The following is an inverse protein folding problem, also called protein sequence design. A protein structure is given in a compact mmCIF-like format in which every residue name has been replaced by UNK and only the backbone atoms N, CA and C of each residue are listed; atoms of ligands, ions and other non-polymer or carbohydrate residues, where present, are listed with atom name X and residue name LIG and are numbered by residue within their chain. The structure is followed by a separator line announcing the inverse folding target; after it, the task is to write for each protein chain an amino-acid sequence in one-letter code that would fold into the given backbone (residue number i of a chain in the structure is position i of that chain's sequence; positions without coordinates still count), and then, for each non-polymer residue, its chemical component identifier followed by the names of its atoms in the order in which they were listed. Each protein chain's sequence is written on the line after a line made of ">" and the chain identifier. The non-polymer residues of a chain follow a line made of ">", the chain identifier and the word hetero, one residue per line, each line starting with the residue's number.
data_IF_866106917606
#
_entry.id   IF_866106917606
#
_cell.length_a   1.000
_cell.length_b   1.000
_cell.length_c   1.000
_cell.angle_alpha   90.00
_cell.angle_beta   90.00
_cell.angle_gamma   90.00
#
_symmetry.space_group_name_H-M   'P 1'
#
loop_
_entity.id
_entity.type
_entity.pdbx_description
1 polymer ?
#
# COMPACT_ATOMS: atom_id res chain seq x y z
N UNK A 1 17.18 21.71 -18.93
CA UNK A 1 16.84 22.05 -17.48
C UNK A 1 15.81 21.10 -17.16
N UNK A 2 16.01 20.45 -15.78
CA UNK A 2 15.30 19.91 -15.35
C UNK A 2 13.86 20.04 -15.21
N UNK A 3 12.56 19.73 -15.85
CA UNK A 3 11.03 20.04 -14.83
C UNK A 3 11.13 19.36 -14.04
N UNK A 4 10.53 20.35 -13.01
CA UNK A 4 10.47 19.71 -11.87
C UNK A 4 8.77 19.54 -11.64
N UNK A 5 8.28 18.27 -11.36
CA UNK A 5 6.86 17.83 -11.22
C UNK A 5 6.57 18.96 -10.17
N UNK A 6 4.71 19.24 -10.08
CA UNK A 6 4.73 19.38 -8.77
C UNK A 6 3.46 18.70 -8.10
N UNK A 7 3.86 18.10 -7.18
CA UNK A 7 2.70 17.04 -6.42
C UNK A 7 1.91 17.67 -5.15
N UNK A 8 0.60 17.03 -5.48
CA UNK A 8 -0.32 18.23 -4.57
C UNK A 8 -1.22 17.03 -3.98
N UNK A 9 -1.65 16.58 -2.24
CA UNK A 9 -1.93 15.63 -1.36
C UNK A 9 -3.14 16.24 -0.96
N UNK A 10 -4.25 15.45 -1.31
CA UNK A 10 -5.53 15.29 -0.50
C UNK A 10 -6.01 14.33 0.85
N UNK A 11 -7.01 15.08 0.88
CA UNK A 11 -6.96 13.97 2.37
C UNK A 11 -8.50 14.00 2.40
N UNK A 12 -9.61 12.53 1.98
CA UNK A 12 -10.66 12.62 2.27
C UNK A 12 -10.77 11.56 4.18
N UNK A 13 -11.72 11.46 4.04
CA UNK A 13 -12.47 10.74 5.38
C UNK A 13 -13.25 9.80 4.98
N UNK A 14 -12.06 7.90 5.55
CA UNK A 14 -13.13 7.33 5.10
C UNK A 14 -13.75 6.57 6.60
N UNK A 15 -14.86 7.40 6.05
CA UNK A 15 -16.02 6.85 7.44
C UNK A 15 -17.36 6.03 6.82
N UNK A 16 -18.49 5.78 7.56
CA UNK A 16 -19.63 5.64 7.21
C UNK A 16 -20.44 6.74 6.25
N UNK A 17 -19.97 7.91 5.94
CA UNK A 17 -20.33 9.23 5.23
C UNK A 17 -19.64 9.08 4.03
N UNK A 18 -18.68 8.19 3.80
CA UNK A 18 -17.42 8.07 2.55
C UNK A 18 -18.54 7.57 1.32
N UNK A 19 -18.42 8.95 0.13
CA UNK A 19 -18.84 8.63 -1.18
C UNK A 19 -17.63 8.63 -2.43
N UNK A 20 -17.45 7.83 -2.64
CA UNK A 20 -16.94 8.08 -4.05
C UNK A 20 -17.33 9.18 -4.74
N UNK A 21 -16.44 10.11 -5.13
CA UNK A 21 -16.79 11.10 -6.21
C UNK A 21 -16.88 10.37 -7.31
N UNK A 22 -17.59 11.41 -8.17
CA UNK A 22 -18.13 10.66 -9.98
C UNK A 22 -16.79 10.98 -10.89
N UNK A 23 -15.62 11.61 -10.67
CA UNK A 23 -14.63 11.21 -10.88
C UNK A 23 -14.01 10.39 -10.32
N UNK A 24 -13.55 9.75 -9.55
CA UNK A 24 -12.73 8.74 -8.55
C UNK A 24 -13.87 7.09 -9.40
N UNK A 25 -14.89 7.38 -9.79
CA UNK A 25 -16.03 6.28 -10.19
C UNK A 25 -14.24 4.78 -11.06
N UNK A 26 -13.34 5.35 -11.16
CA UNK A 26 -12.57 3.90 -11.40
C UNK A 26 -11.47 3.41 -10.58
N UNK A 27 -11.07 3.75 -9.69
CA UNK A 27 -9.91 2.94 -9.31
C UNK A 27 -9.48 2.62 -7.66
N UNK A 28 -9.90 2.37 -6.64
CA UNK A 28 -9.88 2.01 -5.15
C UNK A 28 -9.98 0.69 -4.91
N UNK A 29 -9.37 -0.40 -4.27
CA UNK A 29 -9.94 -1.18 -3.62
C UNK A 29 -11.05 -0.78 -2.83
N UNK A 30 -11.15 0.17 -2.01
CA UNK A 30 -11.79 0.43 -1.05
C UNK A 30 -13.52 1.34 -1.66
N UNK A 31 -13.17 1.66 -2.78
CA UNK A 31 -13.95 2.77 -3.16
C UNK A 31 -15.59 1.83 -3.67
N UNK A 32 -14.89 0.28 -4.24
CA UNK A 32 -15.83 -0.64 -4.11
C UNK A 32 -16.88 -0.79 -2.97
N UNK A 33 -16.10 -0.74 -1.73
CA UNK A 33 -16.81 -0.81 -0.90
C UNK A 33 -17.66 0.09 -0.06
N UNK A 34 -17.58 0.71 -0.73
CA UNK A 34 -18.54 2.23 -0.53
C UNK A 34 -19.07 2.38 -1.94
N UNK A 35 -20.22 1.69 -2.27
CA UNK A 35 -21.06 1.60 -3.32
C UNK A 35 -22.51 0.76 -3.13
N UNK A 36 -23.20 0.99 -3.65
CA UNK A 36 -24.55 0.60 -3.47
C UNK A 36 -25.56 0.99 -2.69
N UNK A 37 -26.80 0.15 -2.31
CA UNK A 37 -27.55 -0.09 -1.16
C UNK A 37 -27.25 -0.33 0.21
N UNK A 38 -26.05 -1.09 0.17
CA UNK A 38 -25.12 -1.48 1.32
C UNK A 38 -23.81 -0.90 1.75
N UNK A 39 -23.87 0.37 0.75
CA UNK A 39 -22.57 1.36 1.50
C UNK A 39 -22.66 0.92 2.60
N UNK A 40 -23.19 2.18 3.54
CA UNK A 40 -23.07 2.77 4.35
C UNK A 40 -22.96 1.26 5.66
N UNK A 41 -23.64 0.18 5.64
CA UNK A 41 -23.29 -1.05 6.41
C UNK A 41 -22.04 -1.53 6.54
N UNK A 42 -21.63 -1.51 4.82
CA UNK A 42 -20.36 -1.96 4.59
C UNK A 42 -19.00 -1.72 5.32
N UNK A 43 -18.94 -0.32 4.93
CA UNK A 43 -18.27 1.03 5.82
C UNK A 43 -17.97 0.56 7.22
N UNK A 44 -19.19 0.84 7.71
CA UNK A 44 -19.49 0.61 9.36
C UNK A 44 -19.16 -0.69 9.56
N UNK A 45 -19.47 -2.03 9.07
CA UNK A 45 -18.73 -3.11 9.30
C UNK A 45 -17.16 -3.46 9.16
N UNK A 46 -16.81 -2.60 8.15
CA UNK A 46 -15.03 -2.53 8.03
C UNK A 46 -14.96 -1.71 8.77
N UNK A 47 -15.07 -0.69 9.18
CA UNK A 47 -14.50 0.45 10.26
C UNK A 47 -14.27 -0.16 12.29
N UNK A 48 -15.73 -1.27 11.69
CA UNK A 48 -15.99 -1.85 13.43
C UNK A 48 -14.83 -3.43 13.40
N UNK A 49 -14.95 -3.93 12.24
CA UNK A 49 -13.92 -4.83 12.11
C UNK A 49 -12.14 -4.37 12.64
N UNK A 50 -12.14 -3.03 11.57
CA UNK A 50 -10.40 -2.82 12.18
C UNK A 50 -10.52 -2.52 13.49
N UNK A 51 -11.27 -1.83 14.46
CA UNK A 51 -11.29 -1.49 15.37
C UNK A 51 -11.21 -2.66 15.98
N UNK A 52 -12.26 -3.80 16.19
CA UNK A 52 -11.97 -4.97 17.29
C UNK A 52 -10.61 -5.32 16.69
N UNK A 53 -9.89 -5.72 15.50
CA UNK A 53 -8.94 -6.33 15.34
C UNK A 53 -7.72 -5.76 15.86
N UNK A 54 -7.43 -4.20 15.85
CA UNK A 54 -6.80 -3.01 16.64
C UNK A 54 -6.69 -3.37 18.14
N UNK A 55 -7.89 -3.27 18.90
CA UNK A 55 -7.67 -3.64 20.18
C UNK A 55 -7.66 -5.21 20.23
N UNK A 56 -8.01 -6.05 20.14
CA UNK A 56 -7.57 -7.25 20.39
C UNK A 56 -5.88 -7.61 20.43
N UNK A 57 -5.43 -7.03 19.07
CA UNK A 57 -3.28 -6.57 18.92
C UNK A 57 -2.89 -5.87 20.31
N UNK A 58 -3.68 -4.56 20.43
CA UNK A 58 -3.30 -3.68 21.56
C UNK A 58 -4.11 -4.22 22.85
N UNK A 59 -3.81 -5.29 23.32
CA UNK A 59 -4.81 -5.47 24.68
C UNK A 59 -4.18 -5.43 25.80
N UNK A 60 -3.01 -5.02 26.39
CA UNK A 60 -2.19 -4.28 27.21
C UNK A 60 -3.28 -3.31 27.61
N UNK A 61 -2.85 -3.17 28.68
CA UNK A 61 -4.07 -2.62 29.50
C UNK A 61 -5.57 -1.82 28.51
N UNK A 62 -6.18 -2.86 28.26
CA UNK A 62 -7.68 -2.45 27.25
C UNK A 62 -7.91 -4.18 27.80
N UNK A 63 -8.70 -4.30 28.83
CA UNK A 63 -9.08 -5.55 29.15
C UNK A 63 -10.59 -5.57 29.06
N UNK A 64 -11.26 -4.78 27.82
CA UNK A 64 -12.60 -4.41 27.47
C UNK A 64 -12.85 -4.57 26.10
N UNK A 65 -11.28 -4.04 24.98
CA UNK A 65 -11.39 -4.20 24.06
C UNK A 65 -11.83 -3.52 23.48
N UNK A 66 -12.19 -2.48 24.10
CA UNK A 66 -12.26 -1.16 23.68
C UNK A 66 -12.11 0.28 23.18
N UNK A 67 -10.97 -0.07 23.74
CA UNK A 67 -10.06 1.79 24.70
C UNK A 67 -9.88 2.41 23.00
N UNK A 68 -9.33 1.85 22.11
CA UNK A 68 -9.05 2.26 20.47
C UNK A 68 -9.91 2.52 19.67
N UNK A 69 -10.53 3.42 18.85
CA UNK A 69 -10.93 3.69 17.84
C UNK A 69 -9.83 4.05 16.72
N UNK A 70 -9.45 3.15 15.24
CA UNK A 70 -9.03 3.87 14.27
C UNK A 70 -9.54 4.49 13.00
N UNK A 71 -9.00 5.77 13.13
CA UNK A 71 -9.91 6.98 12.51
C UNK A 71 -8.82 6.54 10.92
N UNK A 72 -9.27 6.10 9.69
CA UNK A 72 -8.98 5.85 8.60
C UNK A 72 -9.18 7.07 7.21
N UNK A 73 -8.06 7.24 6.68
CA UNK A 73 -7.88 8.52 6.02
C UNK A 73 -7.87 8.42 4.86
N UNK A 74 -8.48 8.67 3.50
CA UNK A 74 -7.95 8.35 1.90
C UNK A 74 -6.66 9.32 1.65
N UNK A 75 -5.62 9.07 1.40
CA UNK A 75 -4.82 10.32 0.82
C UNK A 75 -4.55 9.60 -0.57
N UNK A 76 -5.14 10.61 -1.31
CA UNK A 76 -4.89 10.84 -2.99
C UNK A 76 -3.51 11.96 -3.29
N UNK A 77 -2.47 11.27 -3.96
CA UNK A 77 -1.28 11.89 -4.69
C UNK A 77 -1.93 13.13 -6.45
N UNK A 78 -1.68 13.98 -6.30
CA UNK A 78 -1.90 14.02 -7.64
C UNK A 78 -0.82 14.89 -8.21
N UNK A 79 0.22 14.49 -9.32
CA UNK A 79 0.99 15.36 -9.54
C UNK A 79 0.47 15.93 -11.33
N UNK A 80 1.35 16.79 -11.44
CA UNK A 80 1.58 18.02 -12.50
C UNK A 80 2.79 17.67 -12.81
N UNK A 81 2.98 17.30 -13.98
CA UNK A 81 3.97 17.15 -14.92
C UNK A 81 4.44 17.99 -15.87
N UNK A 82 3.24 19.03 -16.45
CA UNK A 82 3.09 20.04 -17.39
C UNK A 82 3.63 21.50 -16.54
N UNK A 83 3.07 21.47 -15.82
CA UNK A 83 2.90 22.76 -14.83
C UNK A 83 2.00 23.60 -15.77
N UNK A 84 1.22 23.10 -15.84
CA UNK A 84 0.09 23.92 -16.06
C UNK A 84 -1.36 23.57 -15.67
N UNK A 85 -1.01 23.28 -14.19
CA UNK A 85 -2.41 22.95 -13.58
C UNK A 85 -3.23 22.18 -13.53
N UNK A 86 -2.95 20.71 -14.59
CA UNK A 86 -3.49 19.98 -14.97
C UNK A 86 -3.08 18.67 -14.36
N UNK A 87 -3.44 18.26 -13.07
CA UNK A 87 -2.97 17.09 -12.55
C UNK A 87 -3.28 16.00 -12.40
N UNK A 88 -2.67 14.62 -13.01
CA UNK A 88 -3.03 13.70 -12.74
C UNK A 88 -2.79 13.06 -11.36
N UNK A 89 -3.69 11.95 -10.71
CA UNK A 89 -4.22 11.20 -9.65
C UNK A 89 -2.68 9.93 -9.97
N UNK A 90 -1.44 9.76 -9.09
CA UNK A 90 -0.75 8.91 -9.24
C UNK A 90 -0.74 7.69 -8.12
N UNK A 91 -0.91 8.05 -7.06
CA UNK A 91 -1.24 7.20 -5.74
C UNK A 91 -2.30 7.34 -5.09
N UNK A 92 -3.03 6.11 -4.66
CA UNK A 92 -4.00 6.81 -3.90
C UNK A 92 -3.20 5.58 -2.36
N UNK A 93 -3.51 5.94 -0.82
CA UNK A 93 -3.09 5.43 0.05
C UNK A 93 -3.89 5.56 1.04
N UNK A 94 -3.87 4.52 2.47
CA UNK A 94 -4.72 4.97 2.97
C UNK A 94 -3.80 5.18 4.67
N UNK A 95 -4.14 6.24 5.24
CA UNK A 95 -3.82 6.54 6.67
C UNK A 95 -4.61 6.26 7.39
N UNK A 96 -4.32 6.17 8.51
CA UNK A 96 -4.52 5.75 10.27
C UNK A 96 -4.10 6.76 11.20
N UNK A 97 -5.25 6.66 11.94
CA UNK A 97 -5.07 7.95 13.20
C UNK A 97 -5.50 6.93 14.52
N UNK A 98 -4.85 6.31 15.14
CA UNK A 98 -5.44 5.52 16.63
C UNK A 98 -6.24 7.29 17.38
N UNK A 99 -6.89 6.18 17.45
CA UNK A 99 -7.82 7.26 19.01
C UNK A 99 -7.75 6.53 20.59
N UNK A 100 -7.12 7.23 21.44
CA UNK A 100 -7.15 6.55 22.89
C UNK A 100 -7.91 7.22 23.38
N UNK A 101 -9.47 6.20 23.89
CA UNK A 101 -10.49 6.95 23.93
C UNK A 101 -9.86 7.04 26.27
N UNK A 102 -9.25 6.63 26.73
CA UNK A 102 -8.63 6.51 27.84
C UNK A 102 -7.81 7.75 28.31
N UNK A 103 -6.93 8.11 27.56
CA UNK A 103 -6.05 9.32 27.60
C UNK A 103 -6.65 10.39 26.62
N UNK A 104 -7.59 9.87 25.95
CA UNK A 104 -8.04 11.17 25.39
C UNK A 104 -7.16 12.15 23.92
N UNK A 105 -6.50 10.91 23.79
CA UNK A 105 -4.94 11.85 22.60
C UNK A 105 -5.46 10.77 20.67
N UNK A 106 -4.78 11.71 20.50
CA UNK A 106 -4.57 11.21 18.96
C UNK A 106 -3.85 10.98 18.30
N UNK A 107 -3.04 9.71 18.11
CA UNK A 107 -2.07 9.17 17.72
C UNK A 107 -1.46 8.97 16.33
N UNK A 108 -0.35 9.11 15.67
CA UNK A 108 0.15 9.03 13.99
C UNK A 108 0.08 7.37 13.81
N UNK A 109 -0.81 7.08 13.19
CA UNK A 109 -0.81 5.69 12.84
C UNK A 109 0.08 5.49 11.25
N UNK A 110 0.02 4.08 11.16
CA UNK A 110 0.75 3.68 9.59
C UNK A 110 -0.12 4.61 8.44
N UNK A 111 0.52 5.13 7.49
CA UNK A 111 0.70 5.39 5.95
C UNK A 111 1.03 4.50 4.97
N UNK A 112 0.16 4.21 3.94
CA UNK A 112 0.53 3.28 3.27
C UNK A 112 0.06 2.23 3.03
N UNK A 113 -1.44 2.16 3.64
CA UNK A 113 -2.14 0.89 3.57
C UNK A 113 -2.83 0.67 2.29
N UNK A 114 -3.27 -0.40 2.24
CA UNK A 114 -4.29 -0.11 0.47
C UNK A 114 -3.56 0.53 -0.35
N UNK A 115 -2.38 0.80 -0.38
CA UNK A 115 -1.54 1.14 -1.26
C UNK A 115 -2.47 0.71 -2.99
N UNK A 116 -2.95 1.84 -4.83
CA UNK A 116 -2.93 2.14 -5.59
C UNK A 116 -2.19 2.64 -6.10
N UNK A 117 -1.83 2.05 -7.46
CA UNK A 117 -0.68 3.28 -8.19
C UNK A 117 -1.42 3.06 -9.69
N UNK A 118 -1.94 3.95 -10.37
CA UNK A 118 -2.15 4.43 -11.40
C UNK A 118 -0.99 3.68 -12.51
N UNK A 119 0.23 4.13 -12.35
CA UNK A 119 1.12 3.59 -13.06
C UNK A 119 1.96 2.27 -12.53
N UNK A 120 1.22 1.63 -11.71
CA UNK A 120 1.50 0.06 -11.45
C UNK A 120 -0.03 -0.54 -12.48
N UNK A 121 -0.96 -0.08 -12.01
CA UNK A 121 -2.10 -0.97 -12.98
C UNK A 121 -1.97 -0.93 -14.00
N UNK A 122 -1.16 0.28 -15.43
CA UNK A 122 -0.44 0.67 -16.29
C UNK A 122 0.30 -0.62 -16.82
N UNK A 123 1.92 -0.82 -15.78
CA UNK A 123 2.50 -1.73 -15.95
C UNK A 123 1.96 -2.62 -15.67
N UNK A 124 1.38 -3.72 -14.68
CA UNK A 124 1.00 -4.92 -14.78
C UNK A 124 -0.09 -5.00 -15.35
N UNK A 125 -1.06 -4.59 -15.64
CA UNK A 125 -2.08 -4.67 -16.70
C UNK A 125 -2.51 -4.07 -17.98
N UNK A 126 -1.36 -3.45 -18.40
CA UNK A 126 -1.27 -3.10 -20.16
C UNK A 126 0.08 -3.72 -20.52
N UNK A 127 1.19 -2.82 -19.83
CA UNK A 127 2.39 -3.40 -20.42
C UNK A 127 2.91 -4.63 -20.24
N UNK A 128 3.07 -5.56 -19.19
CA UNK A 128 3.51 -6.73 -18.86
C UNK A 128 2.09 -7.80 -19.45
N UNK A 129 0.86 -7.79 -19.90
CA UNK A 129 0.20 -8.53 -20.51
C UNK A 129 0.19 -8.35 -21.80
N UNK A 130 0.39 -7.05 -22.38
CA UNK A 130 1.19 -6.99 -23.64
C UNK A 130 2.19 -7.55 -24.50
N UNK A 131 3.21 -7.45 -23.47
CA UNK A 131 4.18 -8.24 -23.74
C UNK A 131 4.94 -9.68 -23.59
N UNK A 132 3.79 -10.21 -22.63
CA UNK A 132 3.83 -11.63 -22.62
C UNK A 132 2.55 -12.46 -23.60
N UNK A 133 1.68 -11.59 -24.01
CA UNK A 133 0.65 -12.03 -25.08
C UNK A 133 1.98 -11.90 -26.26
N UNK A 134 2.88 -11.45 -26.66
CA UNK A 134 3.99 -11.24 -28.00
C UNK A 134 5.02 -11.70 -27.31
N UNK A 135 5.41 -12.30 -26.57
CA UNK A 135 6.96 -13.30 -25.55
C UNK A 135 6.10 -14.02 -25.09
N UNK A 136 5.81 -14.91 -24.92
CA UNK A 136 5.05 -15.77 -23.62
C UNK A 136 5.77 -16.46 -22.88
N UNK A 137 7.11 -16.36 -23.12
CA UNK A 137 8.54 -17.50 -22.47
C UNK A 137 9.11 -16.61 -22.07
N UNK A 138 9.64 -15.09 -22.36
CA UNK A 138 10.78 -13.74 -22.03
C UNK A 138 10.37 -13.75 -20.70
N UNK A 139 11.65 -12.85 -19.57
CA UNK A 139 11.82 -12.47 -18.76
C UNK A 139 10.09 -11.37 -19.08
N UNK A 140 10.41 -10.94 -18.01
CA UNK A 140 9.57 -9.24 -18.28
C UNK A 140 10.28 -8.17 -18.70
N UNK A 141 10.32 -6.98 -19.47
CA UNK A 141 11.31 -5.54 -20.15
C UNK A 141 12.16 -5.55 -18.61
N UNK A 142 13.33 -4.91 -19.08
CA UNK A 142 14.29 -4.58 -18.39
C UNK A 142 13.88 -3.35 -17.04
N UNK A 143 13.34 -2.52 -18.35
CA UNK A 143 12.72 -1.15 -17.71
C UNK A 143 11.72 -1.20 -16.70
N UNK A 144 10.90 -2.52 -16.67
CA UNK A 144 9.92 -3.02 -15.84
C UNK A 144 10.01 -2.50 -14.33
N UNK A 145 8.87 -1.60 -14.41
CA UNK A 145 8.52 -0.37 -12.83
C UNK A 145 9.80 0.68 -12.57
N UNK A 146 10.61 0.85 -13.86
CA UNK A 146 11.23 1.91 -13.47
C UNK A 146 11.06 3.57 -13.45
N UNK A 147 10.40 3.69 -14.14
CA UNK A 147 9.43 5.29 -14.33
C UNK A 147 8.42 4.86 -13.51
N UNK A 148 7.79 4.14 -12.46
CA UNK A 148 7.09 4.08 -10.88
C UNK A 148 7.63 4.22 -9.82
N UNK A 149 9.08 3.43 -10.28
CA UNK A 149 10.06 3.68 -8.98
C UNK A 149 10.67 5.00 -9.21
N UNK A 150 10.90 6.29 -9.55
CA UNK A 150 11.31 7.13 -10.06
C UNK A 150 10.29 8.00 -9.15
N UNK A 151 9.14 7.76 -10.04
CA UNK A 151 8.00 8.44 -9.57
C UNK A 151 7.79 8.84 -8.17
N UNK A 152 7.57 7.08 -7.52
CA UNK A 152 7.74 7.38 -5.83
C UNK A 152 8.72 8.08 -5.47
N UNK A 153 10.28 8.11 -5.77
CA UNK A 153 10.85 8.44 -4.98
C UNK A 153 10.67 9.77 -5.01
N UNK A 154 10.60 10.31 -6.27
CA UNK A 154 9.86 11.90 -6.35
C UNK A 154 9.32 12.36 -5.43
N UNK A 155 8.11 11.54 -5.36
CA UNK A 155 7.21 11.92 -4.53
C UNK A 155 7.61 11.83 -2.89
N UNK A 156 8.21 11.05 -2.44
CA UNK A 156 8.70 10.92 -1.23
C UNK A 156 9.92 11.96 -1.07
N UNK A 157 10.78 12.26 -2.01
CA UNK A 157 11.37 13.83 -1.37
C UNK A 157 10.44 15.26 -2.05
N UNK A 158 9.33 15.28 -2.03
CA UNK A 158 8.58 16.80 -2.32
C UNK A 158 8.53 17.13 -1.37
N UNK A 159 8.27 18.33 -1.34
CA UNK A 159 7.76 18.95 -0.06
C UNK A 159 6.57 18.44 0.13
N UNK A 160 5.19 18.63 -0.92
CA UNK A 160 4.48 18.12 -0.73
C UNK A 160 3.92 17.37 0.59
N UNK A 161 4.87 16.43 -0.18
CA UNK A 161 4.91 14.43 1.31
C UNK A 161 5.43 15.26 2.42
N UNK A 162 7.31 15.68 2.56
CA UNK A 162 7.31 16.53 3.71
C UNK A 162 6.50 16.68 4.16
N UNK A 163 5.67 17.47 4.06
CA UNK A 163 4.89 19.18 4.21
C UNK A 163 3.62 18.09 5.35
N UNK A 164 2.99 17.03 5.02
CA UNK A 164 2.01 16.12 5.19
C UNK A 164 2.20 14.89 6.00
N UNK A 165 3.36 14.24 5.99
CA UNK A 165 4.22 12.66 6.84
C UNK A 165 5.41 12.83 6.98
N UNK A 166 5.97 12.44 8.35
CA UNK A 166 7.21 12.83 9.06
C UNK A 166 7.96 10.84 8.87
N UNK A 167 7.37 10.40 7.97
CA UNK A 167 7.60 9.01 8.10
C UNK A 167 7.42 8.31 7.10
N UNK A 168 7.93 7.17 6.30
CA UNK A 168 7.64 6.34 4.89
C UNK A 168 6.79 5.70 4.89
N UNK A 169 6.09 5.06 3.84
CA UNK A 169 4.84 4.63 3.98
C UNK A 169 5.66 3.11 4.22
N UNK A 170 4.58 2.21 4.33
CA UNK A 170 4.48 0.75 4.89
C UNK A 170 3.61 -0.13 3.85
N UNK A 171 3.84 -0.51 3.22
CA UNK A 171 2.80 -1.40 2.13
C UNK A 171 2.44 -2.49 2.55
N UNK A 172 1.41 -2.84 2.98
CA UNK A 172 0.97 -3.92 3.50
C UNK A 172 0.12 -4.83 2.32
N UNK A 173 0.41 -6.33 1.74
CA UNK A 173 0.45 -6.68 0.89
C UNK A 173 -0.46 -7.95 1.45
N UNK A 174 -1.12 -8.84 0.44
CA UNK A 174 -1.11 -10.34 0.84
C UNK A 174 0.06 -10.85 -0.13
N UNK A 175 0.35 -12.40 0.92
CA UNK A 175 0.92 -13.13 0.02
C UNK A 175 0.48 -13.76 -1.53
N UNK A 176 1.50 -13.85 -1.89
CA UNK A 176 1.45 -14.38 -3.38
C UNK A 176 0.80 -16.00 -3.28
N UNK A 177 0.15 -16.75 -3.92
CA UNK A 177 -0.29 -17.60 -4.07
C UNK A 177 0.61 -18.41 -4.90
N UNK A 178 1.52 -18.33 -5.62
CA UNK A 178 2.59 -18.99 -6.69
C UNK A 178 4.25 -19.23 -5.67
N UNK A 179 4.01 -18.84 -4.79
CA UNK A 179 5.11 -18.63 -3.79
C UNK A 179 4.75 -19.92 -2.59
N UNK A 180 5.81 -20.13 -2.10
CA UNK A 180 5.86 -21.10 -0.79
C UNK A 180 6.79 -20.60 0.36
N UNK A 181 6.27 -19.99 1.58
CA UNK A 181 6.36 -19.50 2.61
C UNK A 181 6.99 -20.42 4.12
N UNK A 182 7.97 -20.11 3.96
CA UNK A 182 8.57 -21.05 5.65
C UNK A 182 8.68 -20.51 6.48
N UNK A 183 8.34 -20.89 7.25
CA UNK A 183 7.84 -19.98 8.88
C UNK A 183 9.11 -20.00 9.33
N UNK A 184 9.91 -19.01 9.90
CA UNK A 184 11.24 -18.54 10.65
C UNK A 184 11.13 -18.89 12.22
N UNK A 185 12.41 -19.14 13.17
CA UNK A 185 12.07 -18.35 14.57
C UNK A 185 11.99 -17.33 14.84
N UNK A 186 12.09 -16.41 14.29
CA UNK A 186 12.16 -15.02 14.56
C UNK A 186 10.36 -14.96 14.66
N UNK A 187 10.16 -14.08 15.73
CA UNK A 187 8.99 -13.89 16.60
C UNK A 187 9.22 -12.61 17.27
N UNK A 188 8.24 -12.03 16.07
CA UNK A 188 8.22 -10.23 16.67
C UNK A 188 6.46 -9.76 17.36
N UNK A 189 6.71 -9.23 18.85
CA UNK A 189 5.56 -8.97 19.68
C UNK A 189 4.18 -8.27 19.07
N UNK A 190 4.43 -7.44 18.14
CA UNK A 190 3.46 -7.09 17.48
C UNK A 190 3.25 -7.76 15.95
N UNK A 191 4.35 -8.10 15.00
CA UNK A 191 4.15 -8.60 14.05
C UNK A 191 4.01 -9.78 13.81
N UNK A 192 4.03 -10.65 14.91
CA UNK A 192 3.86 -12.07 15.19
C UNK A 192 5.05 -13.00 14.37
N UNK A 193 5.05 -14.46 13.97
CA UNK A 193 6.42 -15.15 14.04
C UNK A 193 6.56 -14.49 12.31
N UNK A 194 7.71 -14.14 11.86
CA UNK A 194 8.41 -14.35 10.27
C UNK A 194 8.11 -15.63 10.15
N UNK A 195 8.13 -15.24 8.16
CA UNK A 195 8.03 -16.41 7.38
C UNK A 195 8.90 -15.67 6.40
N UNK A 196 9.73 -16.51 5.54
CA UNK A 196 11.04 -16.41 4.67
C UNK A 196 10.06 -17.09 3.13
N UNK A 197 10.31 -16.29 2.25
CA UNK A 197 9.75 -16.70 1.04
C UNK A 197 11.10 -17.73 0.25
N UNK A 198 10.68 -19.05 -0.42
CA UNK A 198 11.42 -20.08 -0.69
C UNK A 198 11.91 -19.69 -1.96
N UNK A 199 13.27 -20.68 -2.16
CA UNK A 199 14.27 -20.13 -3.33
C UNK A 199 14.23 -18.55 -3.32
N UNK A 200 14.31 -17.45 -3.00
CA UNK A 200 14.05 -16.96 -2.99
C UNK A 200 15.26 -15.72 -2.09
N UNK A 201 16.19 -14.81 -2.25
CA UNK A 201 16.93 -13.77 -1.85
C UNK A 201 16.05 -12.36 -1.39
N UNK A 202 16.18 -11.47 -0.20
CA UNK A 202 15.72 -10.68 -0.45
C UNK A 202 15.44 -9.65 -0.99
N UNK A 203 14.03 -9.52 -2.15
CA UNK A 203 13.40 -8.71 -3.12
C UNK A 203 13.61 -9.46 -4.29
N UNK A 204 14.66 -10.66 -4.24
CA UNK A 204 14.86 -11.33 -5.71
C UNK A 204 13.89 -12.89 -5.44
N UNK A 205 13.15 -13.38 -7.17
CA UNK A 205 12.73 -13.87 -6.94
C UNK A 205 11.58 -14.45 -7.71
N UNK A 206 10.32 -13.00 -7.15
CA UNK A 206 9.17 -12.27 -7.31
C UNK A 206 9.00 -11.24 -8.00
N UNK A 207 8.39 -11.38 -9.58
CA UNK A 207 8.38 -10.18 -9.88
C UNK A 207 7.41 -8.82 -9.14
N UNK A 208 6.46 -8.90 -8.51
CA UNK A 208 6.46 -7.79 -7.40
C UNK A 208 7.32 -7.27 -6.32
N UNK A 209 8.15 -8.09 -6.04
CA UNK A 209 9.10 -8.19 -4.58
C UNK A 209 10.19 -7.12 -5.96
N UNK A 210 10.45 -7.05 -6.96
CA UNK A 210 11.37 -6.83 -7.71
C UNK A 210 11.15 -5.32 -8.03
N UNK A 211 9.96 -5.45 -8.49
CA UNK A 211 9.08 -3.53 -9.00
C UNK A 211 9.26 -2.81 -7.90
N UNK A 212 8.69 -3.60 -6.79
CA UNK A 212 8.61 -2.32 -5.04
C UNK A 212 10.46 -2.03 -4.85
N UNK A 213 11.14 -2.94 -5.11
CA UNK A 213 12.54 -2.64 -4.95
C UNK A 213 13.11 -1.47 -5.85
N UNK A 214 12.51 -1.33 -6.57
CA UNK A 214 12.32 -0.02 -7.48
C UNK A 214 12.21 1.15 -7.28
N UNK A 215 10.96 1.12 -5.95
CA UNK A 215 10.60 2.16 -5.05
C UNK A 215 11.53 2.55 -4.13
N UNK A 216 12.78 1.69 -3.83
CA UNK A 216 13.54 1.71 -2.93
C UNK A 216 13.31 0.71 -1.84
N UNK A 217 11.82 -0.20 -1.78
CA UNK A 217 11.46 -0.99 -0.36
C UNK A 217 11.79 -2.36 -0.61
N UNK A 218 12.05 -2.84 1.00
CA UNK A 218 12.13 -3.78 0.80
C UNK A 218 10.61 -4.98 1.34
N UNK A 219 10.91 -5.96 0.80
CA UNK A 219 9.68 -7.06 1.76
C UNK A 219 10.34 -7.95 3.00
N UNK A 220 9.20 -8.07 3.76
CA UNK A 220 9.18 -9.03 5.07
C UNK A 220 7.62 -9.45 5.26
N UNK A 221 7.70 -10.82 5.81
CA UNK A 221 6.67 -11.34 5.87
C UNK A 221 6.36 -11.59 7.05
N UNK A 222 5.36 -11.48 7.81
CA UNK A 222 4.86 -11.88 9.02
C UNK A 222 3.52 -12.31 9.43
N UNK A 223 3.01 -13.13 10.37
CA UNK A 223 1.91 -13.31 10.36
C UNK A 223 1.48 -13.28 11.67
N UNK A 224 0.64 -12.48 12.24
CA UNK A 224 0.65 -11.47 13.51
C UNK A 224 -0.50 -12.39 14.26
N UNK A 225 -0.82 -12.77 15.61
CA UNK A 225 -1.23 -13.62 16.15
C UNK A 225 -2.41 -13.22 16.05
N UNK A 226 -3.26 -14.72 15.97
CA UNK A 226 -4.74 -14.66 15.62
C UNK A 226 -5.14 -14.32 13.94
N UNK A 227 -3.87 -14.33 12.91
CA UNK A 227 -4.32 -14.45 11.51
C UNK A 227 -4.23 -15.76 11.00
N UNK A 228 -4.71 -15.70 10.01
CA UNK A 228 -5.07 -17.32 9.19
C UNK A 228 -3.94 -17.11 8.39
N UNK A 229 -2.78 -16.41 7.97
CA UNK A 229 -1.96 -16.31 7.16
C UNK A 229 -1.00 -14.72 6.90
N UNK A 230 0.24 -14.90 6.50
CA UNK A 230 1.22 -13.85 7.10
C UNK A 230 0.89 -12.76 5.85
N UNK A 231 1.16 -11.30 6.17
CA UNK A 231 1.32 -10.03 5.51
C UNK A 231 2.56 -10.40 4.68
N UNK A 232 2.32 -9.39 3.18
CA UNK A 232 4.16 -9.19 3.01
C UNK A 232 3.88 -7.41 3.81
N UNK A 233 5.03 -6.78 3.94
CA UNK A 233 5.17 -5.60 4.45
C UNK A 233 6.30 -5.37 3.48
N UNK A 234 5.90 -4.19 2.57
CA UNK A 234 7.03 -3.32 2.15
C UNK A 234 7.04 -1.87 2.60
N UNK A 235 8.41 -1.86 3.05
CA UNK A 235 8.90 -0.90 3.43
C UNK A 235 10.53 -0.46 3.12
N UNK A 236 10.85 0.91 3.55
CA UNK A 236 12.19 1.56 3.28
C UNK A 236 12.58 2.02 4.50
N UNK A 237 13.92 1.47 4.87
CA UNK A 237 14.76 1.34 6.26
C UNK A 237 14.47 0.29 6.92
N UNK A 238 14.71 0.65 8.14
CA UNK A 238 14.49 -0.26 9.10
C UNK A 238 12.69 -0.75 9.56
N UNK A 239 11.77 -1.44 9.38
CA UNK A 239 10.24 -1.81 9.97
C UNK A 239 10.24 -1.69 11.80
N UNK A 240 11.19 -2.69 12.23
CA UNK A 240 11.00 -3.02 13.44
C UNK A 240 11.52 -1.57 14.71
N UNK A 241 12.03 -1.07 13.62
CA UNK A 241 13.08 0.38 15.03
C UNK A 241 12.03 1.62 14.25
N UNK A 242 11.41 1.71 13.30
CA UNK A 242 11.44 2.94 12.55
C UNK A 242 10.03 3.46 12.72
N UNK A 243 9.24 2.23 13.30
CA UNK A 243 7.57 2.55 13.69
C UNK A 243 7.32 1.69 15.13
N UNK A 244 6.42 2.22 15.67
CA UNK A 244 5.58 1.85 17.04
C UNK A 244 4.93 0.72 17.09
N UNK A 245 4.95 0.32 18.12
CA UNK A 245 3.72 -0.88 17.91
C UNK A 245 2.13 -1.10 17.91
N UNK A 246 1.75 0.89 18.29
CA UNK A 246 0.52 0.90 17.85
C UNK A 246 0.57 1.33 15.98
N UNK A 247 1.58 1.86 15.36
CA UNK A 247 1.96 2.01 14.20
C UNK A 247 1.38 0.68 13.20
N UNK A 248 2.49 -0.28 13.52
CA UNK A 248 2.48 -1.89 13.22
C UNK A 248 0.86 -2.23 13.41
N UNK A 249 0.33 -2.31 14.65
CA UNK A 249 -0.94 -2.97 14.54
C UNK A 249 -2.15 -2.31 13.89
N UNK A 250 -2.30 -0.71 14.00
CA UNK A 250 -3.11 -0.09 12.98
C UNK A 250 -2.71 -0.74 11.44
N UNK A 251 -1.62 -0.87 11.01
CA UNK A 251 -1.58 -1.41 9.78
C UNK A 251 -2.20 -2.73 9.13
N UNK A 252 -1.54 -3.73 10.43
CA UNK A 252 -2.05 -5.21 10.39
C UNK A 252 -3.91 -5.00 10.51
N UNK A 253 -4.17 -4.43 11.84
CA UNK A 253 -5.99 -4.43 11.73
C UNK A 253 -6.50 -3.30 10.37
N UNK A 254 -5.66 -2.65 9.51
CA UNK A 254 -6.61 -2.58 8.31
C UNK A 254 -6.76 -3.32 7.57
N UNK A 255 -4.94 -3.79 6.91
CA UNK A 255 -4.84 -4.46 6.10
C UNK A 255 -5.84 -5.82 6.57
N UNK A 256 -5.42 -6.64 7.53
CA UNK A 256 -5.89 -7.73 7.40
C UNK A 256 -7.38 -8.02 7.51
N UNK A 257 -8.02 -6.93 8.05
CA UNK A 257 -9.47 -7.11 7.73
C UNK A 257 -10.08 -6.32 5.95
N UNK A 258 -9.21 -5.71 4.99
CA UNK A 258 -9.35 -5.91 3.46
C UNK A 258 -9.01 -7.12 2.98
N UNK A 259 -8.01 -7.83 3.27
CA UNK A 259 -7.58 -8.71 3.14
C UNK A 259 -8.88 -10.12 3.56
N UNK A 260 -9.30 -10.23 4.91
CA UNK A 260 -10.60 -10.89 4.98
C UNK A 260 -11.97 -10.51 3.76
N UNK A 261 -11.79 -9.66 3.61
CA UNK A 261 -13.15 -9.22 2.36
C UNK A 261 -12.33 -9.78 1.28
N UNK A 262 -11.45 -9.40 0.64
CA UNK A 262 -10.81 -9.55 -0.72
C UNK A 262 -10.34 -10.61 -1.39
N UNK A 263 -9.82 -11.89 -0.15
CA UNK A 263 -8.89 -12.87 -0.42
C UNK A 263 -9.20 -13.89 0.80
N UNK A 264 -10.87 -14.29 1.46
CA UNK A 264 -10.99 -14.84 2.17
C UNK A 264 -10.79 -16.59 2.56
N UNK A 265 -9.99 -16.31 1.15
CA UNK A 265 -9.48 -17.85 0.90
C UNK A 265 -8.44 -17.88 1.58
N UNK A 266 -7.85 -17.12 2.03
CA UNK A 266 -6.30 -16.95 2.60
C UNK A 266 -6.59 -16.64 3.73
N UNK A 267 -7.10 -15.13 3.93
CA UNK A 267 -6.99 -14.34 5.20
C UNK A 267 -8.15 -15.05 6.44
N UNK A 268 -9.30 -15.37 5.79
CA UNK A 268 -10.24 -15.52 6.27
C UNK A 268 -10.19 -17.50 6.25
N UNK A 269 -9.73 -18.28 6.37
CA UNK A 269 -9.77 -19.42 6.46
C UNK A 269 -10.02 -19.87 7.99
N UNK A 270 -10.37 -21.04 7.62
CA UNK A 270 -10.61 -21.63 8.91
C UNK A 270 -8.97 -22.77 9.60
N UNK A 271 -8.55 -22.73 8.65
CA UNK A 271 -7.33 -23.40 9.25
C UNK A 271 -6.13 -22.29 8.88
N UNK A 272 -5.13 -22.42 9.71
CA UNK A 272 -3.93 -21.45 9.58
C UNK A 272 -2.76 -21.94 8.86
N UNK A 273 -2.23 -21.06 8.91
CA UNK A 273 -1.00 -21.32 8.14
C UNK A 273 0.41 -22.39 8.68
N UNK A 274 0.63 -23.37 8.19
CA UNK A 274 1.72 -23.87 8.81
C UNK A 274 2.81 -23.82 8.98
N UNK A 275 4.00 -24.54 8.78
CA UNK A 275 5.41 -24.28 9.29
C UNK A 275 6.10 -24.18 7.63
N UNK A 276 5.60 -24.55 6.85
CA UNK A 276 5.61 -24.59 5.60
C UNK A 276 3.62 -24.41 4.94
N UNK A 277 3.40 -22.62 4.12
CA UNK A 277 2.77 -22.61 3.57
C UNK A 277 2.73 -21.88 2.23
N UNK A 278 1.48 -22.52 1.29
CA UNK A 278 1.80 -21.85 0.18
C UNK A 278 0.03 -21.32 0.04
N UNK A 279 0.01 -20.42 -0.15
CA UNK A 279 -1.26 -19.42 -0.05
C UNK A 279 -2.35 -20.25 -1.45
N UNK A 280 -3.62 -20.30 -1.24
CA UNK A 280 -4.57 -20.81 -3.02
C UNK A 280 -5.83 -20.04 -2.36
N UNK A 281 -6.22 -19.67 -3.46
CA UNK A 281 -7.34 -18.56 -3.84
C UNK A 281 -8.56 -19.65 -4.28
N UNK A 282 -8.00 -21.15 -4.37
CA UNK A 282 -9.05 -21.86 -4.36
C UNK A 282 -9.53 -22.78 -3.37
N UNK A 283 -8.75 -22.25 -2.00
CA UNK A 283 -9.06 -22.90 -0.05
C UNK A 283 -10.62 -22.85 -0.26
N UNK A 284 -11.23 -24.03 0.21
CA UNK A 284 -12.73 -24.49 0.37
C UNK A 284 -12.98 -23.80 1.90
N UNK A 285 -12.43 -24.43 2.31
CA UNK A 285 -12.48 -24.01 3.80
C UNK A 285 -12.18 -22.54 4.54
N UNK A 286 -13.18 -21.61 4.21
CA UNK A 286 -12.98 -20.27 4.74
C UNK A 286 -14.44 -19.60 4.91
N UNK A 287 -14.41 -18.92 5.70
CA UNK A 287 -15.84 -17.86 6.25
C UNK A 287 -15.74 -16.67 5.65
N UNK A 288 -17.35 -16.32 5.01
CA UNK A 288 -17.22 -15.12 4.17
C UNK A 288 -17.74 -13.87 5.19
N UNK A 289 -17.25 -12.49 5.32
CA UNK A 289 -18.03 -11.38 5.82
C UNK A 289 -19.30 -10.89 5.24
N UNK A 290 -19.81 -10.43 6.40
CA UNK A 290 -21.14 -9.85 6.36
C UNK A 290 -21.38 -8.64 5.54
N UNK A 291 -20.31 -8.18 4.67
CA UNK A 291 -19.80 -7.16 4.15
C UNK A 291 -19.97 -7.71 2.49
N UNK A 292 -20.78 -6.89 1.54
CA UNK A 292 -21.02 -7.24 0.56
C UNK A 292 -20.04 -6.06 -0.64
N UNK A 293 -18.79 -7.25 -1.28
CA UNK A 293 -17.94 -6.67 -2.15
C UNK A 293 -17.88 -7.71 -3.40
N UNK A 294 -18.00 -6.58 -4.60
CA UNK A 294 -17.34 -7.03 -5.78
C UNK A 294 -16.59 -7.41 -6.39
N UNK A 295 -15.87 -8.84 -5.95
CA UNK A 295 -14.64 -9.16 -6.46
C UNK A 295 -14.45 -9.69 -8.08
N UNK A 296 -15.52 -9.53 -8.56
CA UNK A 296 -15.49 -9.28 -10.38
C UNK A 296 -15.24 -8.24 -10.78
N UNK A 297 -16.09 -6.98 -10.49
CA UNK A 297 -15.28 -5.90 -11.00
C UNK A 297 -13.77 -5.40 -10.42
N UNK A 298 -13.69 -5.63 -9.26
CA UNK A 298 -12.19 -5.63 -8.52
C UNK A 298 -11.05 -5.99 -9.74
N UNK A 299 -11.32 -7.08 -9.99
CA UNK A 299 -10.42 -7.70 -11.02
C UNK A 299 -10.66 -6.71 -12.20
N UNK A 300 -11.62 -5.94 -12.93
CA UNK A 300 -11.71 -5.54 -14.06
C UNK A 300 -11.11 -4.00 -13.75
N UNK A 301 -11.13 -3.93 -12.53
CA UNK A 301 -10.98 -2.67 -12.65
C UNK A 301 -9.23 -1.81 -12.85
N UNK A 302 -8.10 -3.48 -12.34
CA UNK A 302 -7.12 -2.53 -12.80
C UNK A 302 -6.86 -2.43 -14.10
N UNK A 303 -7.32 -3.46 -14.73
CA UNK A 303 -7.60 -3.38 -16.19
C UNK A 303 -7.93 -1.63 -17.09
N UNK A 304 -8.84 -1.16 -16.46
CA UNK A 304 -9.63 -0.23 -16.73
C UNK A 304 -8.80 0.89 -16.51
N UNK A 305 -8.08 1.04 -15.07
CA UNK A 305 -7.36 1.86 -14.68
C UNK A 305 -5.91 1.95 -15.30
N UNK A 306 -5.27 1.07 -16.05
CA UNK A 306 -4.42 0.45 -16.32
C UNK A 306 -4.39 1.45 -18.04
N UNK A 307 -5.34 1.11 -18.70
CA UNK A 307 -6.08 1.72 -20.09
C UNK A 307 -6.34 3.21 -20.21
N UNK A 308 -6.88 3.79 -19.04
CA UNK A 308 -7.00 5.22 -18.38
C UNK A 308 -5.61 5.78 -18.55
N UNK A 309 -4.51 4.84 -17.44
CA UNK A 309 -3.67 6.02 -17.26
C UNK A 309 -2.76 6.04 -18.83
N UNK A 310 -2.86 4.59 -19.04
CA UNK A 310 -2.05 4.83 -20.80
C UNK A 310 -2.38 6.20 -21.45
N UNK A 311 -3.95 6.34 -21.88
CA UNK A 311 -4.30 7.26 -23.04
C UNK A 311 -4.88 8.84 -21.99
N UNK A 312 -4.48 8.66 -20.83
CA UNK A 312 -4.30 10.40 -19.89
C UNK A 312 -2.84 10.26 -19.62
N UNK A 313 -2.36 9.63 -18.82
CA UNK A 313 -1.04 10.09 -18.34
C UNK A 313 -0.02 9.34 -19.29
N UNK A 314 0.07 8.46 -19.47
CA UNK A 314 1.37 7.86 -20.30
C UNK A 314 1.31 8.14 -22.08
N UNK A 315 0.97 8.47 -22.52
CA UNK A 315 1.00 9.04 -24.05
C UNK A 315 0.87 10.01 -24.43
N UNK A 316 -0.20 11.20 -23.16
CA UNK A 316 0.09 12.33 -23.64
C UNK A 316 1.55 12.97 -22.90
N UNK A 317 1.94 12.13 -22.00
CA UNK A 317 3.09 12.73 -21.73
C UNK A 317 4.26 12.17 -21.82
N UNK A 318 4.52 11.21 -22.70
CA UNK A 318 5.35 10.35 -22.87
C UNK A 318 7.18 10.94 -23.07
N UNK A 319 7.07 11.73 -23.91
CA UNK A 319 8.25 12.58 -24.13
C UNK A 319 8.72 13.41 -22.84
N UNK A 320 7.89 13.58 -21.86
CA UNK A 320 8.51 14.32 -20.71
C UNK A 320 8.84 13.10 -19.88
N UNK A 321 8.18 12.58 -19.80
CA UNK A 321 8.04 11.13 -18.75
C UNK A 321 9.43 10.97 -18.95
N UNK A 322 9.75 10.38 -20.45
CA UNK A 322 11.18 9.64 -20.88
C UNK A 322 12.62 10.59 -20.30
N UNK A 323 12.08 11.83 -21.19
CA UNK A 323 13.57 12.92 -20.66
C UNK A 323 13.83 13.17 -19.14
N UNK A 324 12.33 13.04 -18.15
CA UNK A 324 12.51 13.34 -17.07
C UNK A 324 13.33 12.30 -16.38
N UNK A 325 12.81 10.55 -16.66
CA UNK A 325 13.62 9.63 -15.78
C UNK A 325 14.97 9.08 -16.70
N UNK A 326 14.90 9.81 -17.33
CA UNK A 326 16.33 9.27 -18.10
C UNK A 326 17.60 10.41 -17.38
N UNK A 327 17.09 11.71 -16.99
CA UNK A 327 17.70 12.47 -16.21
C UNK A 327 17.62 12.33 -14.71
N UNK A 328 16.29 11.92 -14.50
CA UNK A 328 15.94 11.48 -12.49
C UNK A 328 17.30 10.84 -12.01
N UNK A 329 18.27 10.78 -11.70
CA UNK A 329 19.43 10.16 -10.73
C UNK A 329 18.40 10.24 -9.39
N UNK A 330 18.07 8.74 -8.69
CA UNK A 330 17.30 8.83 -7.11
C UNK A 330 18.65 8.76 -5.96
N UNK A 331 19.58 8.57 -6.83
CA UNK A 331 20.61 8.27 -5.37
C UNK A 331 21.48 10.11 -5.43
N UNK A 332 21.59 10.79 -6.59
CA UNK A 332 21.86 12.11 -6.53
C UNK A 332 21.42 13.42 -6.15
N UNK A 333 19.81 12.99 -5.98
CA UNK A 333 18.57 13.35 -5.47
C UNK A 333 18.46 13.71 -4.08
N UNK A 334 18.73 12.32 -3.62
CA UNK A 334 18.44 12.00 -2.24
C UNK A 334 19.89 13.04 -1.49
N UNK A 335 21.22 12.80 -1.99
CA UNK A 335 21.98 12.78 -1.58
C UNK A 335 22.34 15.05 -1.45
N UNK A 336 21.71 15.30 -2.65
CA UNK A 336 21.14 16.87 -2.55
C UNK A 336 20.19 17.22 -1.49
N UNK A 337 18.65 16.60 -1.38
CA UNK A 337 18.38 17.16 -0.19
C UNK A 337 18.66 17.09 1.34
N UNK A 338 19.36 15.64 1.47
CA UNK A 338 19.64 15.59 2.60
C UNK A 338 21.04 16.39 3.03
N UNK A 339 22.22 16.94 2.01
CA UNK A 339 22.93 18.08 2.15
C UNK A 339 22.00 19.34 2.41
N UNK A 340 20.96 20.08 1.72
CA UNK A 340 20.27 20.83 1.70
C UNK A 340 19.75 21.44 3.75
N UNK A 341 18.99 19.81 4.17
CA UNK A 341 18.35 19.52 5.54
C UNK A 341 19.17 19.83 6.24
N UNK A 342 20.64 19.57 6.18
CA UNK A 342 21.89 19.67 7.09
C UNK A 342 22.42 20.77 6.91
N UNK A 343 22.24 21.76 6.00
CA UNK A 343 22.59 23.05 6.38
C UNK A 343 21.04 23.68 6.92
N UNK A 344 20.25 23.56 6.25
CA UNK A 344 18.90 24.67 7.17
C UNK A 344 18.93 24.43 8.48
N UNK A 345 19.03 23.12 8.73
CA UNK A 345 19.19 22.90 10.64
C UNK A 345 20.50 23.55 11.34
N UNK A 346 21.57 23.46 10.79
CA UNK A 346 22.76 24.60 11.02
C UNK A 346 22.42 25.69 11.37
N UNK A 347 21.60 26.47 10.25
CA UNK A 347 21.43 27.69 9.96
C UNK A 347 20.60 27.79 10.66
N UNK A 348 19.79 27.35 11.99
CA UNK A 348 18.44 27.47 12.83
C UNK A 348 19.14 27.57 14.54
N UNK A 349 20.71 26.70 14.30
CA UNK A 349 21.11 26.43 15.33
C UNK A 349 22.57 27.15 15.84
N UNK A 350 21.95 28.11 15.01
CA UNK A 350 23.42 29.47 14.90
C UNK A 350 22.43 30.80 15.16
#
# INVERSE_FOLDING_TARGET
>A
MNKEFSCSIKRIRFDENYHPADSTRLTTNFANLARGEHRQENLHKTLRMINNRFNALAHWDNPTADRYSVDVDIISVDMDIAGKGDSFPIIEMLQTTIVDHKENTRIDGMIGNSFSSYVRDYDFSVVLLDHFAKNPASAPPEDFGDLHGKLFHYLLNSEAYQANFTKKPVICLSVSSNKTYQRTTNQHPVLGVEYRQDGCSLNKGSLTDEYFSKMGLTVRYFMPANSAAPLAFYFAGDLLSDYTDLELISAIATMETFQKIYRPEIYNANSTAGEVYQPSLKYQDYSLTQIVYDRAERSQMAVKQGKFTEEQFIKPYQDILDEWAASYDVASHAAKKEAVKEKAVKKQAA
#
